data_IF_226458870535
#
_entry.id   IF_226458870535
#
_cell.length_a   1.000
_cell.length_b   1.000
_cell.length_c   1.000
_cell.angle_alpha   90.00
_cell.angle_beta   90.00
_cell.angle_gamma   90.00
#
_symmetry.space_group_name_H-M   'P 1'
#
loop_
_entity.id
_entity.type
_entity.pdbx_description
1 polymer ?
#
# COMPACT_ATOMS: atom_id res chain seq x y z
N UNK A 1 -14.16 -0.54 -0.91
CA UNK A 1 -12.36 -1.02 -1.04
C UNK A 1 -11.83 0.39 -2.48
N UNK A 2 -10.14 -0.05 -1.81
CA UNK A 2 -9.78 0.87 -3.15
C UNK A 2 -8.30 0.24 -3.18
N UNK A 3 -7.58 0.17 -4.94
CA UNK A 3 -7.05 -0.69 -5.37
C UNK A 3 -5.86 0.71 -5.26
N UNK A 4 -4.31 0.66 -4.53
CA UNK A 4 -3.53 1.57 -4.69
C UNK A 4 -2.42 1.14 -5.24
N UNK A 5 -2.09 1.63 -6.51
CA UNK A 5 -0.29 1.97 -7.35
C UNK A 5 -0.51 3.02 -6.85
N UNK A 6 1.25 2.98 -6.02
CA UNK A 6 2.54 4.23 -5.39
C UNK A 6 3.23 3.55 -6.76
N UNK A 7 4.03 4.45 -7.16
CA UNK A 7 4.85 4.46 -8.35
C UNK A 7 6.03 5.86 -7.37
N UNK A 8 7.52 5.13 -7.92
CA UNK A 8 8.99 5.94 -7.60
C UNK A 8 10.08 5.69 -8.70
N UNK A 9 10.84 6.67 -8.70
CA UNK A 9 11.50 6.61 -9.96
C UNK A 9 12.81 5.67 -10.08
N UNK A 10 12.57 4.50 -9.35
CA UNK A 10 13.05 3.50 -9.17
C UNK A 10 12.85 2.35 -10.09
N UNK A 11 13.31 1.62 -10.45
CA UNK A 11 13.56 0.28 -11.37
C UNK A 11 14.05 -0.90 -10.08
N UNK A 12 13.28 -1.79 -9.78
CA UNK A 12 13.65 -2.83 -8.66
C UNK A 12 13.68 -4.00 -9.54
N UNK A 13 14.25 -5.15 -8.84
CA UNK A 13 14.08 -6.63 -9.77
C UNK A 13 13.54 -6.99 -8.95
N UNK A 14 12.32 -7.69 -9.84
CA UNK A 14 10.93 -8.14 -8.61
C UNK A 14 11.50 -9.58 -8.84
N UNK A 15 11.90 -10.33 -9.73
CA UNK A 15 12.12 -11.71 -10.05
C UNK A 15 13.39 -12.38 -11.24
N UNK A 16 13.86 -13.25 -11.33
CA UNK A 16 14.50 -13.73 -12.80
C UNK A 16 13.68 -14.44 -13.47
N UNK A 17 13.48 -14.20 -14.65
CA UNK A 17 13.00 -14.95 -16.26
C UNK A 17 13.41 -15.94 -15.98
N UNK A 18 12.12 -17.26 -16.25
CA UNK A 18 12.35 -18.44 -16.01
C UNK A 18 13.25 -18.95 -16.91
N UNK A 19 13.14 -18.85 -18.01
CA UNK A 19 13.91 -18.38 -19.45
C UNK A 19 15.19 -18.20 -19.53
N UNK A 20 15.35 -17.25 -19.57
CA UNK A 20 16.13 -16.39 -19.59
C UNK A 20 17.28 -15.67 -18.55
N UNK A 21 16.77 -15.66 -17.27
CA UNK A 21 17.30 -15.33 -15.96
C UNK A 21 18.62 -15.72 -15.63
N UNK A 22 19.28 -16.58 -16.26
CA UNK A 22 20.41 -16.96 -15.89
C UNK A 22 21.46 -16.55 -16.38
N UNK A 23 21.65 -15.41 -17.23
CA UNK A 23 22.59 -14.64 -17.29
C UNK A 23 22.81 -13.39 -16.35
N UNK A 24 21.22 -13.41 -15.75
CA UNK A 24 21.43 -12.02 -14.65
C UNK A 24 21.69 -12.45 -13.29
N UNK A 25 21.61 -13.58 -12.81
CA UNK A 25 22.05 -14.79 -11.84
C UNK A 25 23.50 -14.83 -11.97
N UNK A 26 24.22 -15.04 -12.81
CA UNK A 26 25.58 -15.37 -13.24
C UNK A 26 26.30 -13.89 -12.68
N UNK A 27 25.93 -12.91 -13.58
CA UNK A 27 26.25 -11.41 -13.57
C UNK A 27 26.23 -11.29 -11.99
N UNK A 28 25.81 -11.69 -11.60
CA UNK A 28 25.10 -11.32 -9.34
C UNK A 28 24.46 -10.29 -8.89
N UNK A 29 23.27 -10.29 -10.25
CA UNK A 29 22.03 -9.51 -10.43
C UNK A 29 21.29 -9.93 -9.11
N UNK A 30 20.80 -9.75 -8.43
CA UNK A 30 20.15 -10.35 -7.17
C UNK A 30 18.49 -9.84 -7.29
N UNK A 31 16.98 -10.25 -6.79
CA UNK A 31 15.90 -9.64 -6.52
C UNK A 31 16.17 -8.89 -5.41
N UNK A 32 15.64 -7.47 -5.47
CA UNK A 32 15.76 -6.76 -4.62
C UNK A 32 16.77 -5.13 -5.36
N UNK A 33 17.93 -5.46 -5.66
CA UNK A 33 18.56 -4.89 -6.56
C UNK A 33 17.99 -3.92 -6.97
N UNK A 34 17.95 -2.50 -6.81
CA UNK A 34 17.82 -1.28 -7.20
C UNK A 34 18.32 -0.86 -8.49
N UNK A 35 18.38 -0.61 -10.17
CA UNK A 35 18.83 -0.84 -11.30
C UNK A 35 19.17 1.16 -10.81
N UNK A 36 19.37 1.66 -11.28
CA UNK A 36 20.18 3.40 -11.03
C UNK A 36 20.67 3.82 -12.61
N UNK A 37 21.34 2.58 -13.17
CA UNK A 37 22.45 2.93 -14.25
C UNK A 37 22.06 1.82 -15.29
N UNK A 38 22.76 2.07 -16.77
CA UNK A 38 23.18 1.22 -17.42
C UNK A 38 24.11 2.01 -18.61
N UNK A 39 25.21 1.68 -18.80
CA UNK A 39 26.64 2.03 -19.36
C UNK A 39 26.87 3.85 -19.47
N UNK A 40 25.95 4.24 -17.90
CA UNK A 40 25.95 5.73 -18.18
C UNK A 40 24.98 6.55 -18.20
N UNK A 41 24.18 5.60 -18.57
CA UNK A 41 22.56 6.49 -18.74
C UNK A 41 21.52 6.02 -17.25
N UNK A 42 21.10 6.90 -16.96
CA UNK A 42 20.16 7.02 -15.63
C UNK A 42 18.92 6.01 -15.89
N UNK A 43 18.55 5.48 -15.04
CA UNK A 43 17.43 4.49 -15.39
C UNK A 43 16.27 4.84 -14.32
N UNK A 44 15.04 5.01 -14.53
CA UNK A 44 13.95 6.15 -13.86
C UNK A 44 13.05 4.86 -13.85
N UNK A 45 12.77 4.57 -14.98
CA UNK A 45 11.65 3.62 -15.43
C UNK A 45 11.81 2.07 -16.13
N UNK A 46 11.22 1.33 -16.36
CA UNK A 46 11.28 0.02 -17.15
C UNK A 46 11.25 0.47 -18.34
N UNK A 47 11.14 1.49 -19.16
CA UNK A 47 11.09 1.77 -20.31
C UNK A 47 12.73 2.71 -20.53
N UNK A 48 13.20 3.08 -19.76
CA UNK A 48 14.53 3.68 -20.00
C UNK A 48 15.60 2.18 -20.24
N UNK A 49 15.05 1.22 -18.86
CA UNK A 49 15.97 0.03 -19.08
C UNK A 49 16.18 -0.90 -20.80
N UNK A 50 14.49 -0.94 -21.60
CA UNK A 50 14.49 -0.98 -22.63
C UNK A 50 15.36 -0.32 -23.81
N UNK A 51 15.08 1.31 -23.64
CA UNK A 51 15.68 2.23 -24.37
C UNK A 51 16.86 2.07 -24.33
N UNK A 52 17.69 2.00 -23.16
CA UNK A 52 19.09 1.87 -23.46
C UNK A 52 19.30 0.53 -23.90
N UNK A 53 19.17 -0.29 -23.90
CA UNK A 53 19.34 -1.81 -24.20
C UNK A 53 18.91 -1.77 -25.92
N UNK A 54 18.30 -1.10 -26.09
CA UNK A 54 18.13 -1.27 -27.64
C UNK A 54 18.48 -0.09 -28.38
N UNK A 55 19.24 0.83 -27.83
CA UNK A 55 20.22 1.86 -28.45
C UNK A 55 21.36 1.70 -28.59
N UNK A 56 22.02 0.92 -27.47
CA UNK A 56 23.17 0.76 -26.83
C UNK A 56 23.90 -0.99 -27.69
N UNK A 57 24.41 -0.78 -28.72
CA UNK A 57 25.18 -2.24 -29.27
C UNK A 57 26.18 -2.56 -28.29
N UNK A 58 26.54 -2.00 -27.59
CA UNK A 58 27.86 -2.17 -26.56
C UNK A 58 27.41 -3.30 -25.42
N UNK A 59 28.17 -4.86 -25.79
CA UNK A 59 27.95 -5.93 -25.24
C UNK A 59 29.41 -6.44 -24.50
N UNK A 60 28.94 -5.96 -22.72
CA UNK A 60 28.62 -6.83 -22.22
C UNK A 60 27.79 -5.01 -21.81
N UNK A 61 26.62 -4.84 -21.62
CA UNK A 61 26.00 -4.02 -20.30
C UNK A 61 26.78 -3.90 -19.31
N UNK A 62 27.17 -2.43 -18.66
CA UNK A 62 27.61 -2.44 -16.98
C UNK A 62 26.17 -1.77 -16.58
N UNK A 63 25.80 -2.87 -15.69
CA UNK A 63 24.44 -2.27 -14.49
C UNK A 63 24.81 -1.52 -13.68
N UNK A 64 24.88 -0.47 -13.03
CA UNK A 64 24.91 0.15 -11.83
C UNK A 64 23.41 -0.44 -11.02
N UNK A 65 24.05 -0.56 -10.08
CA UNK A 65 23.01 -1.20 -8.76
C UNK A 65 22.75 -0.90 -8.01
N UNK A 66 21.88 -0.16 -6.50
CA UNK A 66 21.71 0.23 -5.57
C UNK A 66 21.36 -1.27 -4.96
N UNK A 67 22.08 -2.11 -3.58
CA UNK A 67 21.76 -3.17 -2.53
C UNK A 67 21.91 -2.51 -1.49
N UNK A 68 20.41 -2.18 -0.61
CA UNK A 68 20.80 -1.16 0.67
C UNK A 68 21.34 0.15 0.16
N UNK A 69 22.63 0.31 1.26
CA UNK A 69 22.89 1.35 1.00
C UNK A 69 24.83 1.52 0.11
N UNK A 70 24.62 0.04 -0.83
CA UNK A 70 26.06 0.16 -1.73
C UNK A 70 25.34 -0.12 -3.21
N UNK A 71 26.15 0.85 -4.23
CA UNK A 71 26.31 0.91 -5.17
C UNK A 71 27.69 -0.34 -5.73
N UNK A 72 27.19 -0.81 -6.50
CA UNK A 72 27.62 -2.31 -7.40
C UNK A 72 27.06 -1.94 -8.83
N UNK A 73 28.72 -2.09 -9.44
CA UNK A 73 28.62 -2.09 -10.73
C UNK A 73 28.81 -3.62 -11.36
N UNK A 74 28.02 -3.83 -12.28
CA UNK A 74 27.96 -5.75 -12.64
C UNK A 74 27.98 -5.30 -13.89
N UNK A 75 28.84 -6.64 -14.65
CA UNK A 75 28.64 -6.58 -16.20
C UNK A 75 27.94 -7.68 -16.91
N UNK A 76 27.04 -7.62 -17.62
CA UNK A 76 25.87 -8.76 -17.88
C UNK A 76 25.76 -8.65 -19.20
N UNK A 77 25.76 -9.62 -20.23
CA UNK A 77 25.57 -9.62 -21.50
C UNK A 77 23.97 -9.76 -21.76
N UNK A 78 23.38 -9.25 -22.15
CA UNK A 78 21.63 -9.12 -22.72
C UNK A 78 21.35 -10.23 -23.33
N UNK A 79 19.93 -11.26 -23.42
CA UNK A 79 19.74 -12.33 -24.44
C UNK A 79 18.86 -11.34 -25.60
N UNK A 80 19.22 -11.28 -26.95
CA UNK A 80 18.64 -11.01 -27.85
C UNK A 80 17.23 -12.12 -27.45
N UNK A 81 15.96 -11.30 -27.80
CA UNK A 81 14.45 -12.03 -28.04
C UNK A 81 13.58 -11.12 -29.55
N UNK A 82 12.80 -11.69 -29.50
CA UNK A 82 12.22 -11.27 -30.43
C UNK A 82 11.45 -9.97 -30.44
N UNK A 83 11.55 -9.82 -28.80
CA UNK A 83 10.92 -8.00 -28.70
C UNK A 83 12.18 -7.20 -28.27
N UNK A 84 13.10 -7.57 -28.59
CA UNK A 84 14.41 -6.87 -28.44
C UNK A 84 15.59 -7.55 -26.68
N UNK A 85 16.29 -6.85 -27.30
CA UNK A 85 17.50 -7.62 -26.14
C UNK A 85 16.78 -7.34 -24.43
N UNK A 86 17.42 -8.39 -23.85
CA UNK A 86 16.94 -8.24 -21.83
C UNK A 86 18.14 -8.83 -21.29
N UNK A 87 17.62 -8.35 -20.30
CA UNK A 87 18.70 -8.48 -19.13
C UNK A 87 18.12 -9.66 -18.05
N UNK A 88 16.88 -10.48 -18.49
CA UNK A 88 16.59 -11.42 -17.95
C UNK A 88 16.39 -11.45 -16.71
N UNK A 89 15.14 -10.61 -16.24
CA UNK A 89 14.69 -10.00 -14.82
C UNK A 89 13.11 -9.65 -15.41
N UNK A 90 12.42 -9.85 -14.51
CA UNK A 90 10.97 -8.89 -14.29
C UNK A 90 11.68 -7.83 -12.96
N UNK A 91 11.21 -6.73 -13.91
CA UNK A 91 11.09 -5.13 -13.34
C UNK A 91 9.93 -4.94 -12.74
N UNK A 92 9.65 -4.05 -10.95
CA UNK A 92 8.96 -3.62 -10.65
C UNK A 92 9.09 -2.17 -10.31
N UNK A 93 7.94 -1.28 -10.61
CA UNK A 93 8.26 0.23 -10.12
C UNK A 93 7.32 0.23 -9.44
N UNK A 94 7.36 0.63 -8.42
CA UNK A 94 6.57 1.34 -7.63
C UNK A 94 6.24 -0.16 -6.54
N UNK A 95 4.36 0.17 -5.70
CA UNK A 95 4.18 -0.81 -5.40
C UNK A 95 2.52 -0.74 -5.37
N UNK A 96 1.94 -1.89 -5.22
CA UNK A 96 0.59 -2.13 -5.22
C UNK A 96 -0.16 -3.03 -4.72
N UNK A 97 -0.77 -2.53 -3.55
CA UNK A 97 -1.99 -2.82 -2.85
C UNK A 97 -3.74 -2.73 -2.80
N UNK A 98 -3.89 -3.32 -1.43
CA UNK A 98 -5.32 -2.72 -1.49
C UNK A 98 -5.73 -2.14 0.09
N UNK A 99 -6.41 -2.08 0.24
CA UNK A 99 -7.36 -1.38 1.43
C UNK A 99 -8.15 -0.05 1.26
N UNK A 100 -8.41 0.83 2.03
CA UNK A 100 -10.37 1.17 2.43
C UNK A 100 -10.23 2.87 2.54
N UNK A 101 -10.93 3.32 2.16
CA UNK A 101 -10.94 4.74 2.24
C UNK A 101 -11.45 5.05 3.57
N UNK A 102 -10.87 5.42 4.22
CA UNK A 102 -11.19 6.12 5.87
C UNK A 102 -12.41 7.61 5.40
N UNK A 103 -12.18 8.61 4.56
CA UNK A 103 -12.75 9.66 4.54
C UNK A 103 -12.98 10.14 3.18
N UNK A 104 -13.19 10.66 2.79
CA UNK A 104 -13.84 11.98 1.46
C UNK A 104 -13.96 13.29 2.05
N UNK A 105 -13.15 14.03 1.72
CA UNK A 105 -13.88 15.85 1.67
C UNK A 105 -14.25 16.32 0.41
N UNK A 106 -15.66 16.51 0.25
CA UNK A 106 -15.97 16.67 -0.89
C UNK A 106 -15.64 18.37 -1.09
N UNK A 107 -15.55 19.12 -0.22
CA UNK A 107 -14.98 20.83 -0.52
C UNK A 107 -14.03 20.82 -1.06
N UNK A 108 -12.64 19.82 -0.63
CA UNK A 108 -11.39 19.88 -1.29
C UNK A 108 -10.95 18.65 -2.63
N UNK A 109 -12.40 17.77 -2.63
CA UNK A 109 -12.12 16.33 -3.66
C UNK A 109 -11.31 15.99 -2.85
N UNK A 110 -10.54 16.04 -2.05
CA UNK A 110 -9.88 14.82 -1.62
C UNK A 110 -10.28 13.78 -0.90
N UNK A 111 -9.28 12.64 -0.66
CA UNK A 111 -9.76 11.25 0.22
C UNK A 111 -8.29 10.55 0.95
N UNK A 112 -8.80 10.30 2.11
CA UNK A 112 -7.64 9.85 2.75
C UNK A 112 -8.07 8.23 3.07
N UNK A 113 -6.95 7.55 2.91
CA UNK A 113 -6.87 6.32 3.20
C UNK A 113 -5.80 5.40 3.73
N UNK A 114 -5.76 3.82 4.45
CA UNK A 114 -4.69 3.16 5.14
C UNK A 114 -4.47 3.38 6.21
N UNK A 115 -4.75 5.28 7.19
CA UNK A 115 -4.14 5.13 7.87
C UNK A 115 -2.51 4.98 8.60
N UNK A 116 -1.38 4.71 7.32
CA UNK A 116 -0.58 4.45 7.81
C UNK A 116 0.13 4.47 6.05
N UNK A 117 1.98 4.51 6.38
CA UNK A 117 2.33 4.80 4.92
C UNK A 117 2.43 3.45 3.75
N UNK A 118 2.80 3.33 3.22
CA UNK A 118 3.44 2.34 2.11
C UNK A 118 4.64 2.71 2.04
N UNK A 119 5.66 1.57 2.71
CA UNK A 119 6.90 1.29 3.02
C UNK A 119 7.23 0.47 1.77
N UNK A 120 9.02 0.39 1.25
CA UNK A 120 9.68 -0.38 0.48
C UNK A 120 9.93 -1.41 1.12
N UNK A 121 10.98 -2.17 -0.18
CA UNK A 121 11.51 -3.47 0.49
C UNK A 121 12.18 -3.35 1.77
N UNK A 122 13.15 -2.54 1.92
CA UNK A 122 13.99 -1.38 2.66
C UNK A 122 12.95 -1.30 4.29
N UNK A 123 11.79 -1.24 3.98
CA UNK A 123 10.81 -0.73 5.60
C UNK A 123 10.90 0.64 5.53
N UNK A 124 11.27 1.80 4.49
CA UNK A 124 11.68 3.31 4.45
C UNK A 124 10.33 3.36 3.93
N UNK A 125 9.54 4.28 4.45
CA UNK A 125 8.44 5.38 3.91
C UNK A 125 8.43 5.83 2.25
N UNK A 126 7.94 4.82 1.38
CA UNK A 126 7.96 4.97 0.02
C UNK A 126 7.95 5.96 -0.51
N UNK A 127 8.88 6.89 -1.04
CA UNK A 127 9.28 8.23 -1.70
C UNK A 127 8.52 7.89 -3.42
N UNK A 128 7.36 8.23 -2.87
CA UNK A 128 5.81 8.39 -3.91
C UNK A 128 5.97 9.55 -4.95
N UNK A 129 6.79 9.42 -6.24
CA UNK A 129 6.37 10.23 -6.96
C UNK A 129 5.29 10.60 -8.21
N UNK A 130 4.29 9.19 -8.61
CA UNK A 130 2.87 9.04 -9.08
C UNK A 130 2.38 8.05 -8.13
N UNK A 131 1.17 7.68 -8.29
CA UNK A 131 0.02 7.47 -7.69
C UNK A 131 -0.83 7.31 -8.35
N UNK A 132 -2.27 6.02 -8.79
CA UNK A 132 -3.30 6.00 -9.06
C UNK A 132 -3.86 4.98 -8.19
N UNK A 133 -5.07 5.70 -7.66
CA UNK A 133 -6.14 4.82 -7.63
C UNK A 133 -7.21 4.41 -8.40
N UNK A 134 -7.73 3.01 -7.63
CA UNK A 134 -8.43 2.31 -8.44
C UNK A 134 -10.01 1.82 -7.64
N UNK A 135 -11.37 1.94 -7.99
CA UNK A 135 -11.85 0.87 -7.33
C UNK A 135 -11.69 -0.31 -7.26
N UNK A 136 -11.87 -0.92 -6.22
CA UNK A 136 -11.68 -2.39 -5.75
C UNK A 136 -12.58 -2.97 -4.58
N UNK A 137 -13.19 -4.71 -5.46
CA UNK A 137 -13.59 -5.40 -4.83
C UNK A 137 -13.28 -6.85 -4.20
N UNK A 138 -13.56 -7.24 -3.18
CA UNK A 138 -13.07 -8.42 -2.83
C UNK A 138 -13.65 -9.59 -3.17
N UNK A 139 -12.81 -10.53 -3.86
CA UNK A 139 -12.66 -11.40 -4.33
C UNK A 139 -12.22 -12.63 -3.40
N UNK A 140 -11.88 -12.09 -2.45
CA UNK A 140 -11.83 -13.89 -1.10
C UNK A 140 -10.87 -13.04 0.04
N UNK A 141 -11.41 -13.74 0.86
CA UNK A 141 -10.45 -13.70 2.18
C UNK A 141 -9.59 -14.97 2.84
N UNK A 142 -8.78 -14.45 3.15
CA UNK A 142 -7.48 -15.62 3.92
C UNK A 142 -7.87 -15.05 5.27
N UNK A 143 -8.06 -16.10 6.07
CA UNK A 143 -8.51 -16.02 7.54
C UNK A 143 -7.43 -15.86 8.46
N UNK A 144 -7.67 -14.45 9.51
CA UNK A 144 -5.90 -14.23 10.38
C UNK A 144 -6.19 -15.90 11.11
N UNK A 145 -4.97 -15.91 11.45
CA UNK A 145 -4.92 -17.06 12.74
C UNK A 145 -3.46 -16.20 13.89
N UNK A 146 -3.13 -16.68 14.83
CA UNK A 146 -2.58 -16.64 15.85
C UNK A 146 -1.29 -16.51 15.09
N UNK A 147 -0.46 -15.87 14.92
CA UNK A 147 1.22 -15.96 14.46
C UNK A 147 1.12 -15.92 12.58
N UNK A 148 -0.51 -15.94 11.88
CA UNK A 148 -0.48 -15.94 10.66
C UNK A 148 -1.11 -14.56 10.53
N UNK A 149 -0.48 -13.55 9.55
CA UNK A 149 -2.24 -12.48 9.24
C UNK A 149 -2.96 -13.01 8.46
N UNK A 150 -3.90 -12.56 8.26
CA UNK A 150 -4.67 -13.12 7.39
C UNK A 150 -5.43 -12.01 6.24
N UNK A 151 -5.73 -12.07 5.04
CA UNK A 151 -5.91 -11.04 3.86
C UNK A 151 -7.42 -10.95 3.42
N UNK A 152 -7.61 -9.52 3.22
CA UNK A 152 -8.49 -9.68 1.50
C UNK A 152 -7.58 -9.74 0.64
N UNK A 153 -7.77 -10.70 -0.63
CA UNK A 153 -7.66 -10.46 -1.67
C UNK A 153 -8.77 -9.33 -2.56
N UNK A 154 -8.49 -8.62 -2.63
CA UNK A 154 -9.19 -7.62 -4.14
C UNK A 154 -8.64 -7.82 -5.83
N UNK A 155 -9.34 -7.70 -6.65
CA UNK A 155 -9.37 -7.17 -7.98
C UNK A 155 -9.45 -5.88 -8.23
N UNK A 156 -9.03 -4.91 -8.70
CA UNK A 156 -9.28 -3.73 -9.61
C UNK A 156 -10.69 -4.07 -10.27
N UNK A 157 -11.95 -2.93 -10.04
CA UNK A 157 -13.43 -3.36 -10.45
C UNK A 157 -13.01 -2.16 -11.69
N UNK A 158 -13.37 -2.82 -12.70
CA UNK A 158 -13.43 -2.00 -14.15
C UNK A 158 -11.89 -1.72 -14.52
N UNK A 159 -11.79 -0.31 -15.49
CA UNK A 159 -11.16 -0.42 -15.75
C UNK A 159 -10.79 1.61 -15.57
N UNK A 160 -11.27 2.07 -14.73
CA UNK A 160 -11.14 3.49 -14.96
C UNK A 160 -10.60 3.96 -13.23
N UNK A 161 -9.67 4.66 -13.56
CA UNK A 161 -8.73 5.69 -12.59
C UNK A 161 -9.81 6.27 -11.53
N UNK A 162 -9.98 5.91 -10.69
CA UNK A 162 -11.09 6.69 -9.38
C UNK A 162 -10.07 7.98 -8.84
N UNK A 163 -8.89 7.67 -8.77
CA UNK A 163 -8.03 9.16 -8.59
C UNK A 163 -7.02 9.21 -8.35
N UNK A 164 -5.92 10.45 -8.18
CA UNK A 164 -4.63 10.44 -8.66
C UNK A 164 -4.52 10.82 -6.86
N UNK A 165 -3.01 9.83 -6.71
CA UNK A 165 -2.21 9.68 -5.46
C UNK A 165 -1.34 10.74 -5.09
N UNK A 166 -1.34 11.69 -4.29
CA UNK A 166 -0.31 13.10 -4.29
C UNK A 166 0.85 13.01 -3.28
N UNK A 167 0.04 11.91 -2.04
CA UNK A 167 0.76 12.15 -0.82
C UNK A 167 1.29 10.63 -0.12
N UNK A 168 2.14 10.08 0.37
CA UNK A 168 2.31 9.19 1.14
C UNK A 168 2.97 9.25 2.11
N UNK A 169 2.56 9.28 3.63
CA UNK A 169 2.88 9.85 4.58
C UNK A 169 3.25 8.75 5.81
N UNK A 170 3.40 8.83 6.77
CA UNK A 170 3.48 8.20 7.99
C UNK A 170 1.62 7.52 8.37
N UNK A 171 1.11 8.56 8.21
CA UNK A 171 -0.26 9.06 8.91
C UNK A 171 -1.16 8.31 7.79
N UNK A 172 -0.64 7.90 6.57
CA UNK A 172 -1.96 7.40 5.18
C UNK A 172 -1.24 8.07 3.87
N UNK A 173 -1.92 7.31 3.03
CA UNK A 173 -1.81 7.82 1.54
C UNK A 173 -3.37 8.55 1.07
N UNK A 174 -3.11 9.85 0.37
CA UNK A 174 -3.76 10.72 0.19
C UNK A 174 -3.65 10.88 -1.33
N UNK A 175 -5.37 11.04 -1.60
CA UNK A 175 -5.24 11.60 -3.24
C UNK A 175 -6.86 12.33 -3.40
N UNK A 176 -6.75 13.00 -4.74
CA UNK A 176 -7.68 13.46 -5.46
C UNK A 176 -8.76 12.71 -6.27
N UNK A 177 -10.17 12.69 -6.04
CA UNK A 177 -10.65 11.94 -6.67
C UNK A 177 -11.56 12.63 -8.18
N UNK A 178 -11.29 11.91 -8.62
CA UNK A 178 -11.94 12.62 -10.15
C UNK A 178 -13.55 12.79 -9.82
N UNK A 179 -14.36 11.77 -9.53
CA UNK A 179 -15.41 11.70 -8.99
C UNK A 179 -15.84 12.08 -7.60
N UNK A 180 -17.48 12.48 -7.86
CA UNK A 180 -17.88 13.07 -6.56
C UNK A 180 -18.52 12.12 -5.98
N UNK A 181 -18.16 11.64 -4.73
CA UNK A 181 -19.06 11.32 -3.81
C UNK A 181 -20.40 11.44 -3.21
N UNK A 182 -21.51 10.86 -3.72
CA UNK A 182 -22.63 11.13 -2.86
C UNK A 182 -22.54 10.29 -1.34
N UNK A 183 -23.43 11.41 -0.52
CA UNK A 183 -23.20 10.46 1.14
C UNK A 183 -23.61 11.80 2.08
N UNK A 184 -24.06 11.31 3.38
CA UNK A 184 -24.15 11.70 4.77
C UNK A 184 -22.76 12.51 5.54
N UNK A 185 -22.20 13.33 5.48
CA UNK A 185 -21.34 13.72 6.51
C UNK A 185 -21.63 13.38 7.88
N UNK A 186 -20.34 12.79 7.85
CA UNK A 186 -19.70 12.64 9.21
C UNK A 186 -18.86 13.55 10.47
N UNK A 187 -19.54 13.87 10.88
CA UNK A 187 -18.50 15.11 11.97
C UNK A 187 -17.31 13.91 12.68
N UNK A 188 -16.14 14.57 12.75
CA UNK A 188 -15.06 13.85 13.14
C UNK A 188 -15.23 14.20 14.78
N UNK A 189 -14.41 13.33 15.56
CA UNK A 189 -14.01 13.58 16.94
C UNK A 189 -12.47 13.79 17.11
N UNK A 190 -12.65 15.24 18.08
CA UNK A 190 -11.49 15.73 18.25
C UNK A 190 -10.96 14.61 19.38
N UNK A 191 -9.27 14.47 19.76
CA UNK A 191 -8.76 13.72 20.57
C UNK A 191 -9.43 13.34 21.94
N UNK A 192 -10.20 14.44 22.37
CA UNK A 192 -9.95 14.59 23.96
C UNK A 192 -11.80 14.21 24.06
N UNK A 193 -12.55 14.01 22.97
CA UNK A 193 -13.53 13.61 22.80
C UNK A 193 -13.88 11.64 22.44
N UNK A 194 -12.91 11.44 22.16
CA UNK A 194 -12.63 9.38 22.20
C UNK A 194 -12.95 9.29 23.29
N UNK A 195 -13.11 7.83 23.52
CA UNK A 195 -13.30 7.36 24.64
C UNK A 195 -12.96 5.72 24.95
N UNK A 196 -12.48 5.09 25.45
CA UNK A 196 -12.63 3.17 25.60
C UNK A 196 -13.89 2.64 25.90
N UNK A 197 -14.10 2.14 24.91
CA UNK A 197 -15.11 1.37 24.98
C UNK A 197 -16.08 1.16 23.72
N UNK A 198 -17.34 0.71 23.44
CA UNK A 198 -17.88 0.05 22.57
C UNK A 198 -17.83 1.54 20.92
N UNK A 199 -17.43 0.90 19.91
CA UNK A 199 -17.38 1.65 18.68
C UNK A 199 -17.62 0.92 17.38
N UNK A 200 -17.37 1.27 16.17
CA UNK A 200 -17.94 0.56 15.06
C UNK A 200 -16.91 1.00 13.71
N UNK A 201 -16.31 -0.35 12.92
CA UNK A 201 -15.88 0.03 11.97
C UNK A 201 -16.34 -0.16 10.57
N UNK A 202 -16.07 0.35 9.26
CA UNK A 202 -16.96 0.23 8.35
C UNK A 202 -16.00 -0.35 7.63
N UNK A 203 -15.89 -1.39 6.84
CA UNK A 203 -15.34 -2.50 5.77
C UNK A 203 -16.25 -3.12 4.93
N UNK A 204 -15.86 -3.24 3.75
CA UNK A 204 -16.19 -4.42 3.02
C UNK A 204 -15.36 -5.86 2.74
N UNK A 205 -15.90 -6.08 3.11
CA UNK A 205 -15.13 -8.12 3.90
C UNK A 205 -15.73 -8.80 2.75
N UNK A 206 -17.56 -9.43 2.88
CA UNK A 206 -17.60 -10.04 1.32
C UNK A 206 -19.03 -9.72 0.83
N UNK A 207 -19.39 -9.63 -0.34
CA UNK A 207 -20.21 -9.70 -1.37
C UNK A 207 -20.71 -7.92 -1.84
N UNK A 208 -19.80 -7.23 -1.79
CA UNK A 208 -19.26 -5.98 -2.19
C UNK A 208 -20.32 -4.77 -1.91
N UNK A 209 -20.52 -5.06 -0.75
CA UNK A 209 -21.18 -4.26 0.22
C UNK A 209 -20.03 -3.64 1.32
N UNK A 210 -20.20 -2.52 1.44
CA UNK A 210 -19.92 -2.05 3.14
C UNK A 210 -20.56 -2.37 3.96
N UNK A 211 -19.97 -3.13 4.93
CA UNK A 211 -20.88 -3.64 6.57
C UNK A 211 -19.81 -2.60 7.96
N UNK A 212 -21.33 -2.69 8.31
CA UNK A 212 -20.48 -1.96 9.78
C UNK A 212 -20.16 -2.86 11.01
N UNK A 213 -19.64 -3.28 11.64
CA UNK A 213 -19.04 -4.50 12.64
C UNK A 213 -18.40 -3.78 13.58
N UNK A 214 -18.77 -4.51 14.50
CA UNK A 214 -18.72 -4.01 16.45
C UNK A 214 -17.04 -3.93 16.73
N UNK A 215 -16.43 -3.38 16.90
CA UNK A 215 -15.60 -2.99 17.80
C UNK A 215 -15.58 -2.53 19.64
N UNK A 216 -14.78 -2.67 20.18
CA UNK A 216 -14.25 -2.00 21.34
C UNK A 216 -13.08 -1.34 21.10
N UNK A 217 -12.91 0.09 22.08
CA UNK A 217 -11.49 0.71 21.70
C UNK A 217 -11.48 0.33 23.28
N UNK A 218 -9.98 -0.61 23.43
CA UNK A 218 -10.17 -1.06 24.62
C UNK A 218 -8.93 -0.40 25.24
N UNK A 219 -8.03 0.85 24.28
CA UNK A 219 -6.87 1.63 25.30
C UNK A 219 -6.73 2.78 24.12
N UNK A 220 -6.86 3.94 24.22
CA UNK A 220 -6.47 5.22 23.92
C UNK A 220 -4.69 5.66 24.42
N UNK A 221 -3.85 6.10 23.08
CA UNK A 221 -2.77 6.43 23.47
C UNK A 221 -2.38 7.60 23.02
N UNK A 222 -1.23 8.44 23.56
CA UNK A 222 -1.08 9.90 23.67
C UNK A 222 -1.32 10.43 22.06
N UNK A 223 -1.77 11.75 22.10
CA UNK A 223 -1.45 11.90 20.28
C UNK A 223 -0.10 12.33 20.14
N UNK A 224 0.54 12.59 20.54
CA UNK A 224 1.97 13.36 20.33
C UNK A 224 2.64 11.43 19.70
N UNK A 225 1.93 10.08 19.38
CA UNK A 225 2.10 9.05 18.90
C UNK A 225 1.93 8.84 17.75
N UNK A 226 2.68 9.12 16.70
CA UNK A 226 3.25 9.47 15.33
C UNK A 226 3.43 7.86 14.17
N UNK A 227 3.04 6.85 15.63
CA UNK A 227 2.87 5.63 14.92
C UNK A 227 1.97 5.05 14.20
N UNK A 228 1.18 6.06 13.79
CA UNK A 228 -0.57 5.47 13.52
C UNK A 228 -1.20 4.27 14.59
N UNK A 229 -0.70 3.92 15.78
CA UNK A 229 -0.96 3.06 17.05
C UNK A 229 -1.41 3.77 18.04
N UNK A 230 -2.80 4.80 18.00
CA UNK A 230 -3.15 5.75 18.91
C UNK A 230 -4.19 5.01 19.35
N UNK A 231 -5.03 3.81 18.84
CA UNK A 231 -6.00 3.38 19.03
C UNK A 231 -5.66 2.12 19.92
N UNK A 232 -6.03 1.09 20.41
CA UNK A 232 -6.16 -0.44 20.82
C UNK A 232 -7.31 -1.02 20.34
N UNK A 233 -7.74 -1.61 19.47
CA UNK A 233 -9.23 -2.25 19.22
C UNK A 233 -8.61 -3.42 19.27
N UNK A 234 -10.73 -3.94 19.89
CA UNK A 234 -10.83 -5.78 19.89
C UNK A 234 -12.01 -5.78 18.90
N UNK A 235 -11.85 -6.38 17.87
CA UNK A 235 -12.99 -6.81 17.47
C UNK A 235 -13.86 -7.81 17.88
N UNK A 236 -15.18 -7.35 18.08
CA UNK A 236 -16.16 -7.87 18.80
C UNK A 236 -17.63 -8.64 18.18
N UNK A 237 -17.59 -8.02 16.83
CA UNK A 237 -18.40 -8.68 16.05
C UNK A 237 -18.47 -10.39 15.62
N UNK A 238 -19.03 -11.20 15.44
CA UNK A 238 -18.70 -12.28 15.66
C UNK A 238 -19.33 -13.23 14.12
N UNK A 239 -19.89 -11.78 13.04
CA UNK A 239 -19.85 -12.24 12.06
C UNK A 239 -18.27 -11.71 11.30
N UNK A 240 -17.71 -10.68 11.44
CA UNK A 240 -16.59 -10.18 11.15
C UNK A 240 -15.58 -11.31 11.60
N UNK A 241 -15.83 -12.10 13.16
CA UNK A 241 -14.46 -12.99 13.46
C UNK A 241 -14.72 -14.45 12.65
N UNK A 242 -15.82 -14.50 12.44
CA UNK A 242 -16.90 -15.98 11.46
C UNK A 242 -15.60 -15.52 9.99
N UNK A 243 -16.06 -14.76 9.66
CA UNK A 243 -15.38 -14.11 7.84
C UNK A 243 -13.69 -14.26 7.88
N UNK A 244 -13.73 -13.09 9.16
CA UNK A 244 -12.27 -13.07 8.88
C UNK A 244 -10.96 -13.60 9.87
N UNK A 245 -11.40 -14.09 11.03
CA UNK A 245 -10.89 -14.32 12.49
C UNK A 245 -10.59 -12.99 13.00
N UNK A 246 -10.99 -11.94 12.50
CA UNK A 246 -10.49 -10.51 13.05
C UNK A 246 -9.59 -9.29 12.04
N UNK A 247 -9.45 -8.54 12.70
CA UNK A 247 -8.73 -7.72 11.71
C UNK A 247 -7.66 -8.78 10.39
N UNK A 248 -7.45 -8.13 9.52
CA UNK A 248 -6.89 -8.66 8.49
C UNK A 248 -6.32 -7.56 7.50
N UNK A 249 -4.98 -8.11 6.34
CA UNK A 249 -4.47 -6.86 5.68
C UNK A 249 -5.87 -6.32 4.34
N UNK A 250 -5.78 -5.40 4.27
CA UNK A 250 -6.75 -4.55 3.38
C UNK A 250 -7.87 -4.27 4.41
N UNK A 251 -8.21 -4.38 5.44
CA UNK A 251 -8.82 -4.02 6.41
C UNK A 251 -8.25 -2.03 6.65
N UNK A 252 -6.85 -1.81 6.49
CA UNK A 252 -5.91 -0.56 6.68
C UNK A 252 -6.70 0.48 5.89
N UNK A 253 -7.02 1.25 7.20
CA UNK A 253 -8.04 2.20 6.49
C UNK A 253 -9.71 2.65 6.72
N UNK A 254 -10.24 0.92 7.11
CA UNK A 254 -11.55 0.94 7.93
C UNK A 254 -11.76 2.64 8.65
N UNK A 255 -12.88 3.32 8.38
CA UNK A 255 -13.27 4.20 9.45
C UNK A 255 -13.81 3.54 10.81
N UNK A 256 -13.34 3.95 11.72
CA UNK A 256 -13.88 4.26 13.02
C UNK A 256 -14.54 4.98 13.59
N UNK A 257 -16.10 4.55 13.97
CA UNK A 257 -17.26 5.46 14.08
C UNK A 257 -17.39 5.00 15.93
N UNK A 258 -17.70 5.89 16.56
CA UNK A 258 -17.62 6.30 18.36
C UNK A 258 -19.11 7.08 18.12
N UNK A 259 -20.26 7.07 18.51
CA UNK A 259 -21.27 7.81 19.13
C UNK A 259 -21.62 8.89 18.27
N UNK A 260 -21.50 7.87 16.76
CA UNK A 260 -21.78 8.99 15.16
C UNK A 260 -21.07 9.84 14.48
N UNK A 261 -19.66 9.42 15.45
CA UNK A 261 -18.12 10.66 14.61
C UNK A 261 -17.86 9.33 14.22
N UNK A 262 -16.62 10.33 13.23
CA UNK A 262 -15.61 9.71 12.82
C UNK A 262 -14.13 9.72 13.71
N UNK A 263 -13.87 8.77 14.64
CA UNK A 263 -12.43 8.73 15.52
C UNK A 263 -10.98 8.73 14.59
N UNK A 264 -11.39 7.88 13.70
CA UNK A 264 -9.81 7.35 12.91
C UNK A 264 -10.08 6.08 12.23
N UNK A 265 -8.70 5.61 12.04
CA UNK A 265 -9.06 4.54 10.79
C UNK A 265 -7.90 3.43 11.81
N UNK A 266 -8.30 2.07 11.33
CA UNK A 266 -8.00 0.84 11.36
C UNK A 266 -6.17 1.00 10.80
N UNK A 267 -5.34 0.93 11.67
CA UNK A 267 -4.11 0.28 10.70
C UNK A 267 -3.33 -1.16 10.84
N UNK A 268 -3.10 -1.49 11.52
CA UNK A 268 -2.45 -3.21 11.99
C UNK A 268 -2.63 -3.88 12.78
N UNK A 269 -2.87 -5.05 12.19
CA UNK A 269 -2.96 -6.19 13.43
C UNK A 269 -1.99 -6.26 14.05
N UNK A 270 -2.32 -6.81 15.35
CA UNK A 270 -1.77 -7.57 15.74
C UNK A 270 -1.50 -9.28 15.92
N UNK A 271 -0.37 -9.34 15.17
CA UNK A 271 -0.12 -10.65 14.51
C UNK A 271 -0.38 -11.99 15.23
N UNK A 272 -0.58 -12.02 16.68
CA UNK A 272 -0.33 -12.82 17.57
C UNK A 272 -1.85 -12.99 17.85
N UNK A 273 -2.60 -11.90 17.85
CA UNK A 273 -4.08 -12.03 18.20
C UNK A 273 -4.77 -11.15 17.20
N UNK A 274 -5.35 -11.71 15.77
CA UNK A 274 -5.52 -11.20 14.78
C UNK A 274 -7.17 -10.24 15.20
N UNK A 275 -7.54 -10.73 16.11
CA UNK A 275 -8.76 -10.41 17.39
C UNK A 275 -8.75 -8.66 17.58
N UNK A 276 -7.22 -8.52 17.88
CA UNK A 276 -7.02 -7.15 18.25
C UNK A 276 -5.95 -6.28 17.26
N UNK A 277 -6.15 -5.25 17.24
CA UNK A 277 -5.34 -4.36 16.29
C UNK A 277 -5.24 -2.60 16.46
N UNK A 278 -4.51 -1.95 15.86
CA UNK A 278 -4.63 -0.73 16.28
C UNK A 278 -4.93 0.50 14.98
N UNK A 279 -5.81 1.49 15.54
CA UNK A 279 -6.00 2.05 14.45
C UNK A 279 -5.17 4.10 15.52
N UNK A 280 -5.43 4.76 14.21
CA UNK A 280 -5.16 5.97 14.20
C UNK A 280 -6.30 6.94 14.37
N UNK A 281 -5.62 8.43 14.99
CA UNK A 281 -6.62 9.31 14.89
C UNK A 281 -7.21 9.80 13.85
N UNK A 282 -8.37 10.65 13.71
CA UNK A 282 -8.90 11.05 12.80
C UNK A 282 -8.00 12.32 12.05
N UNK A 283 -7.55 13.28 13.74
CA UNK A 283 -7.15 14.39 13.18
C UNK A 283 -5.89 14.20 12.48
N UNK A 284 -5.08 13.32 12.72
CA UNK A 284 -3.22 12.80 12.81
C UNK A 284 -3.72 12.60 11.02
N UNK A 285 -4.81 12.11 10.23
CA UNK A 285 -5.03 11.72 9.38
C UNK A 285 -5.65 13.23 8.23
N UNK A 286 -6.31 14.01 9.15
CA UNK A 286 -7.01 15.28 8.22
C UNK A 286 -5.57 16.53 8.45
N UNK A 287 -4.17 16.26 9.32
CA UNK A 287 -3.59 17.24 9.04
C UNK A 287 -2.47 16.82 8.45
N UNK A 288 -2.12 15.76 7.90
CA UNK A 288 -1.19 14.72 7.41
C UNK A 288 -2.19 15.09 5.77
N UNK A 289 -3.08 15.23 5.20
CA UNK A 289 -3.95 15.86 4.27
C UNK A 289 -3.71 16.95 3.86
N UNK A 290 -4.07 17.78 4.75
CA UNK A 290 -3.44 19.08 4.67
C UNK A 290 -2.12 19.59 3.97
#
# INVERSE_FOLDING_TARGET
>A
MIGLQLQNDTVTVAAYDDVFGEAARSAGLKIGDEIVDINGCDVSCAEDVRSVLNKDGQLPVNLTVRRGNKLTTLALTPRQTENGPRIGVYLRQGISGIGTVTFYDPEAGLFGTLGHGVSDASGSLLQMTRGSAYEAGVVSVKKGKPGEPGQLKGCAEGSGVYGDLFRNTPQGVFGTTRYGWEGTAVPTAAYGEIQTGPARIRCQVTGGTVQEYSVEILKIYPETRTDGRNLLLKVTDPDLLQATGGIVQGMSGSPIIQDGKLVGAVTHVLVNDPTRGYGIFIENMLEAAA
#
